data_IF_217039084281
#
_entry.id   IF_217039084281
#
_cell.length_a   1.000
_cell.length_b   1.000
_cell.length_c   1.000
_cell.angle_alpha   90.00
_cell.angle_beta   90.00
_cell.angle_gamma   90.00
#
_symmetry.space_group_name_H-M   'P 1'
#
loop_
_entity.id
_entity.type
_entity.pdbx_description
1 polymer ?
#
# COMPACT_ATOMS: atom_id res chain seq x y z
N UNK A 1 20.83 18.79 4.54
CA UNK A 1 21.45 17.33 4.38
C UNK A 1 21.46 16.77 3.07
N UNK A 2 22.62 16.66 2.59
CA UNK A 2 23.31 15.49 1.26
C UNK A 2 23.47 13.88 1.85
N UNK A 3 22.90 13.24 1.47
CA UNK A 3 23.26 11.22 1.77
C UNK A 3 24.25 11.35 0.64
N UNK A 4 25.01 10.16 0.76
CA UNK A 4 26.04 9.43 -0.39
C UNK A 4 25.62 8.11 -0.04
N UNK A 5 25.00 7.66 -1.83
CA UNK A 5 24.57 6.25 -1.89
C UNK A 5 25.60 6.02 -2.87
N UNK A 6 26.48 4.47 -2.19
CA UNK A 6 26.79 3.91 -3.51
C UNK A 6 27.97 4.83 -3.85
N UNK A 7 28.80 6.06 -2.73
CA UNK A 7 29.76 6.39 -3.16
C UNK A 7 29.27 7.65 -4.01
N UNK A 8 27.74 8.30 -4.19
CA UNK A 8 28.03 9.53 -4.95
C UNK A 8 26.91 9.83 -4.03
N UNK A 9 27.54 11.53 -4.06
CA UNK A 9 26.62 12.59 -3.23
C UNK A 9 25.38 12.44 -4.15
N UNK A 10 23.97 12.23 -2.90
CA UNK A 10 22.82 12.25 -3.94
C UNK A 10 22.00 13.24 -2.58
N UNK A 11 21.11 14.29 -3.62
CA UNK A 11 20.15 15.51 -2.76
C UNK A 11 19.29 14.52 -2.62
N UNK A 12 18.55 15.18 -1.64
CA UNK A 12 17.87 14.53 -0.63
C UNK A 12 16.41 14.94 -1.41
N UNK A 13 16.00 15.57 -2.14
CA UNK A 13 15.01 15.89 -3.61
C UNK A 13 15.02 14.76 -4.36
N UNK A 14 16.60 14.41 -4.86
CA UNK A 14 16.15 13.21 -5.87
C UNK A 14 16.10 11.60 -5.65
N UNK A 15 16.04 12.01 -3.86
CA UNK A 15 15.44 9.99 -3.45
C UNK A 15 14.31 10.49 -3.35
N UNK A 16 13.55 11.34 -2.87
CA UNK A 16 12.10 11.79 -2.58
C UNK A 16 11.61 11.54 -4.05
N UNK A 17 12.39 12.70 -5.13
CA UNK A 17 11.62 12.00 -7.10
C UNK A 17 12.16 10.87 -7.21
N UNK A 18 12.86 10.03 -6.86
CA UNK A 18 13.06 8.70 -7.09
C UNK A 18 11.69 7.57 -6.58
N UNK A 19 11.77 7.56 -5.55
CA UNK A 19 10.41 7.25 -4.71
C UNK A 19 9.28 7.38 -5.20
N UNK A 20 8.74 8.68 -5.56
CA UNK A 20 7.48 9.02 -5.78
C UNK A 20 7.56 8.43 -7.42
N UNK A 21 8.06 8.82 -8.23
CA UNK A 21 8.39 7.91 -9.49
C UNK A 21 7.85 6.48 -9.55
N UNK A 22 8.61 5.70 -8.57
CA UNK A 22 8.23 4.33 -8.85
C UNK A 22 6.90 4.08 -8.06
N UNK A 23 6.92 5.12 -7.16
CA UNK A 23 5.28 4.09 -6.75
C UNK A 23 4.55 4.66 -7.43
N UNK A 24 4.49 6.06 -8.23
CA UNK A 24 3.56 6.58 -9.28
C UNK A 24 3.43 5.59 -10.48
N UNK A 25 4.62 4.90 -10.61
CA UNK A 25 4.94 4.09 -12.00
C UNK A 25 4.02 2.72 -11.41
N UNK A 26 4.66 2.31 -10.59
CA UNK A 26 3.56 0.89 -9.87
C UNK A 26 2.50 1.19 -10.05
N UNK A 27 1.87 1.88 -9.29
CA UNK A 27 0.43 2.36 -8.98
C UNK A 27 -0.21 2.79 -10.63
N UNK A 28 0.23 3.32 -11.42
CA UNK A 28 -0.46 3.46 -12.73
C UNK A 28 -0.21 2.34 -13.68
N UNK A 29 0.89 1.29 -13.68
CA UNK A 29 0.96 0.09 -14.14
C UNK A 29 -0.17 -0.96 -13.75
N UNK A 30 -0.27 -0.66 -12.31
CA UNK A 30 -1.45 -1.57 -11.62
C UNK A 30 -2.95 -1.15 -11.98
N UNK A 31 -3.13 0.28 -12.43
CA UNK A 31 -4.47 0.39 -12.92
C UNK A 31 -4.64 0.41 -14.22
N UNK A 32 -3.37 0.64 -15.25
CA UNK A 32 -3.80 0.65 -16.64
C UNK A 32 -4.31 -0.85 -17.26
N UNK A 33 -4.12 -2.01 -16.59
CA UNK A 33 -4.32 -3.10 -17.38
C UNK A 33 -5.81 -3.62 -17.29
N UNK A 34 -6.32 -3.44 -18.13
CA UNK A 34 -8.03 -3.54 -18.03
C UNK A 34 -8.34 -4.73 -18.12
N UNK A 35 -9.53 -5.57 -17.44
CA UNK A 35 -10.60 -6.30 -17.43
C UNK A 35 -10.13 -7.98 -17.18
N UNK A 36 -9.11 -8.13 -16.55
CA UNK A 36 -8.46 -9.23 -15.63
C UNK A 36 -7.65 -9.03 -14.70
N UNK A 37 -8.84 -8.29 -13.82
CA UNK A 37 -8.00 -8.21 -12.24
C UNK A 37 -8.31 -9.71 -12.07
N UNK A 38 -7.59 -10.31 -11.61
CA UNK A 38 -7.47 -11.63 -10.80
C UNK A 38 -8.49 -11.17 -9.84
N UNK A 39 -9.80 -11.46 -9.35
CA UNK A 39 -10.18 -11.38 -8.36
C UNK A 39 -9.26 -10.95 -6.86
N UNK A 40 -9.35 -10.07 -6.37
CA UNK A 40 -8.57 -9.87 -5.01
C UNK A 40 -8.87 -11.48 -4.33
N UNK A 41 -8.04 -12.40 -4.23
CA UNK A 41 -8.27 -13.93 -3.56
C UNK A 41 -8.53 -13.14 -2.00
N UNK A 42 -10.10 -13.42 -1.81
CA UNK A 42 -10.93 -12.79 -1.03
C UNK A 42 -10.38 -14.37 -0.08
N UNK A 43 -8.68 -14.90 0.28
CA UNK A 43 -8.38 -15.10 1.35
C UNK A 43 -8.25 -14.34 1.93
N UNK A 44 -9.10 -14.44 3.21
CA UNK A 44 -8.74 -14.03 4.79
C UNK A 44 -7.09 -13.27 4.49
N UNK A 45 -6.97 -12.15 4.64
CA UNK A 45 -5.80 -11.66 4.79
C UNK A 45 -5.06 -12.67 6.56
N UNK A 46 -3.79 -13.53 5.96
CA UNK A 46 -3.50 -14.37 7.76
C UNK A 46 -2.61 -12.89 7.65
N UNK A 47 -3.16 -12.30 8.06
CA UNK A 47 -1.85 -10.79 9.28
C UNK A 47 -1.42 -11.75 10.50
N UNK A 48 -1.55 -12.49 10.87
CA UNK A 48 -0.25 -13.52 11.40
C UNK A 48 1.02 -14.17 10.99
N UNK A 49 0.39 -13.93 9.75
CA UNK A 49 2.00 -13.98 8.34
C UNK A 49 2.43 -13.16 8.59
N UNK A 50 2.05 -12.00 8.67
CA UNK A 50 2.76 -10.64 8.22
C UNK A 50 3.67 -9.61 9.68
N UNK A 51 3.30 -10.38 11.01
CA UNK A 51 3.89 -9.85 12.07
C UNK A 51 3.40 -10.57 13.02
N UNK A 52 4.31 -10.50 14.40
CA UNK A 52 3.77 -11.29 15.35
C UNK A 52 3.17 -10.19 16.50
N UNK A 53 3.30 -8.91 16.15
CA UNK A 53 3.02 -7.90 16.85
C UNK A 53 1.39 -7.98 16.88
N UNK A 54 0.93 -7.85 18.16
CA UNK A 54 -0.82 -7.88 18.55
C UNK A 54 -1.20 -7.27 18.34
N UNK A 55 -0.79 -5.89 19.16
CA UNK A 55 -1.12 -4.64 18.79
C UNK A 55 -1.05 -4.12 17.13
N UNK A 56 -0.45 -4.36 16.35
CA UNK A 56 -0.23 -4.11 14.85
C UNK A 56 -1.50 -5.01 14.05
N UNK A 57 -1.74 -6.26 14.38
CA UNK A 57 -2.85 -6.87 14.18
C UNK A 57 -3.97 -6.57 14.49
N UNK A 58 -4.31 -6.26 15.94
CA UNK A 58 -5.31 -5.48 16.09
C UNK A 58 -6.29 -3.85 15.24
N UNK A 59 -4.79 -3.54 15.35
CA UNK A 59 -5.24 -2.00 14.09
C UNK A 59 -5.42 -2.37 13.00
N UNK A 60 -5.10 -3.20 12.43
CA UNK A 60 -5.42 -4.17 10.99
C UNK A 60 -7.04 -4.56 10.64
N UNK A 61 -7.05 -4.92 11.82
CA UNK A 61 -8.73 -5.41 11.66
C UNK A 61 -9.28 -4.68 11.86
N UNK A 62 -8.93 -3.57 13.06
CA UNK A 62 -10.33 -2.15 13.41
C UNK A 62 -10.39 -1.37 12.10
N UNK A 63 -8.90 -1.32 11.28
CA UNK A 63 -9.23 -0.54 9.87
C UNK A 63 -9.76 -1.42 9.03
N UNK A 64 -9.60 -2.95 8.70
CA UNK A 64 -10.20 -3.63 7.79
C UNK A 64 -12.23 -3.17 8.27
N UNK A 65 -12.66 -3.29 9.52
CA UNK A 65 -13.80 -3.52 9.43
C UNK A 65 -14.50 -2.39 9.36
N UNK A 66 -13.66 -1.27 9.75
CA UNK A 66 -13.94 0.07 9.36
C UNK A 66 -14.35 0.51 8.10
N UNK A 67 -13.32 0.18 7.26
CA UNK A 67 -13.74 0.15 5.78
C UNK A 67 -15.37 -0.16 4.76
N UNK A 68 -14.79 -2.20 5.50
CA UNK A 68 -16.15 -2.51 5.00
C UNK A 68 -17.28 -2.36 5.52
N UNK A 69 -17.55 -1.25 6.69
CA UNK A 69 -18.61 -0.81 7.07
C UNK A 69 -19.08 0.49 6.54
N UNK A 70 -18.22 1.43 6.28
CA UNK A 70 -17.80 2.46 5.39
C UNK A 70 -18.63 2.01 4.03
N UNK A 71 -17.76 1.15 3.18
CA UNK A 71 -18.49 0.67 2.15
C UNK A 71 -19.82 0.45 2.00
N UNK A 72 -20.58 -0.53 3.16
CA UNK A 72 -21.92 -0.69 2.95
C UNK A 72 -22.87 0.62 3.83
N UNK A 73 -22.36 1.25 4.39
CA UNK A 73 -22.88 3.19 4.16
C UNK A 73 -22.56 3.48 3.24
N UNK A 74 -22.20 4.39 2.08
CA UNK A 74 -21.88 4.58 0.62
C UNK A 74 -22.69 3.65 -0.46
N UNK A 75 -23.59 2.85 -0.51
CA UNK A 75 -24.14 2.12 -1.31
C UNK A 75 -25.59 1.84 -1.17
N UNK A 76 -26.08 2.69 -0.12
CA UNK A 76 -27.77 2.94 0.20
C UNK A 76 -27.94 4.24 -0.59
N UNK A 77 -27.85 4.21 -2.10
CA UNK A 77 -29.61 5.17 -2.36
C UNK A 77 -30.43 4.46 -3.02
#
# INVERSE_FOLDING_TARGET
MSYTIFGKKILNEYIALGTYGLVGLGAWAATRGGSDAKKADDSKLDITSQTDDKEMIAFIENFINNEEHKAKSAGGH
#
